data_IF_524489528485
#
_entry.id   IF_524489528485
#
_cell.length_a   1.000
_cell.length_b   1.000
_cell.length_c   1.000
_cell.angle_alpha   90.00
_cell.angle_beta   90.00
_cell.angle_gamma   90.00
#
_symmetry.space_group_name_H-M   'P 1'
#
loop_
_entity.id
_entity.type
_entity.pdbx_description
1 polymer ?
#
# COMPACT_ATOMS: atom_id res chain seq x y z
N UNK A 1 -26.51 0.53 -2.09
CA UNK A 1 -25.13 -0.10 -1.17
C UNK A 1 -24.51 -0.75 -1.90
N UNK A 2 -23.20 -0.72 -2.45
CA UNK A 2 -22.10 -1.30 -3.37
C UNK A 2 -22.27 -2.61 -2.96
N UNK A 3 -22.13 -3.39 -3.29
CA UNK A 3 -21.53 -5.44 -3.44
C UNK A 3 -19.44 -4.72 -3.49
N UNK A 4 -19.07 -5.25 -2.58
CA UNK A 4 -17.37 -4.86 -2.49
C UNK A 4 -17.02 -6.60 -1.95
N UNK A 5 -15.71 -6.69 -3.09
CA UNK A 5 -14.64 -7.77 -2.19
C UNK A 5 -13.31 -7.61 -2.52
N UNK A 6 -12.58 -8.05 -2.02
CA UNK A 6 -11.14 -7.30 -1.90
C UNK A 6 -10.34 -9.09 -1.59
N UNK A 7 -8.82 -8.57 -2.57
CA UNK A 7 -8.46 -10.11 -2.57
C UNK A 7 -6.60 -9.66 -2.05
N UNK A 8 -6.12 -10.53 -1.43
CA UNK A 8 -4.82 -10.07 -0.94
C UNK A 8 -4.82 -8.64 -0.14
N UNK A 9 -6.25 -8.91 0.47
CA UNK A 9 -6.43 -8.08 1.53
C UNK A 9 -5.55 -6.95 2.52
N UNK A 10 -4.65 -7.60 2.92
CA UNK A 10 -4.45 -7.33 4.48
C UNK A 10 -5.32 -6.56 5.23
N UNK A 11 -5.06 -5.49 5.55
CA UNK A 11 -5.80 -4.60 6.74
C UNK A 11 -6.94 -4.27 6.47
N UNK A 12 -7.21 -4.49 5.12
CA UNK A 12 -8.51 -3.93 4.13
C UNK A 12 -8.58 -2.31 4.47
N UNK A 13 -7.58 -1.82 3.36
CA UNK A 13 -7.89 -0.62 3.16
C UNK A 13 -8.80 -0.20 2.16
N UNK A 14 -9.00 -0.61 1.07
CA UNK A 14 -10.27 -0.60 0.57
C UNK A 14 -11.50 -0.14 1.37
N UNK A 15 -11.89 -0.87 2.02
CA UNK A 15 -13.22 -0.45 2.95
C UNK A 15 -12.86 0.37 4.34
N UNK A 16 -11.42 0.70 4.15
CA UNK A 16 -11.72 1.50 5.33
C UNK A 16 -11.88 3.30 4.80
N UNK A 17 -11.29 3.16 3.37
CA UNK A 17 -11.68 4.41 2.61
C UNK A 17 -12.90 5.11 2.01
N UNK A 18 -13.56 3.72 2.21
CA UNK A 18 -15.27 3.76 1.99
C UNK A 18 -15.89 4.02 2.65
N UNK A 19 -15.89 3.97 3.90
CA UNK A 19 -16.07 4.00 5.06
C UNK A 19 -15.79 5.59 5.46
N UNK A 20 -14.46 5.95 5.20
CA UNK A 20 -13.93 7.34 5.47
C UNK A 20 -14.64 8.36 4.66
N UNK A 21 -15.22 7.71 3.42
CA UNK A 21 -16.03 8.88 2.28
C UNK A 21 -17.37 8.18 2.60
N UNK A 22 -17.84 7.44 3.66
CA UNK A 22 -18.75 7.51 4.17
C UNK A 22 -19.93 7.03 3.22
N UNK A 23 -19.16 6.00 1.95
CA UNK A 23 -20.28 5.38 1.04
C UNK A 23 -20.58 3.98 1.50
N UNK A 24 -22.12 3.54 1.81
CA UNK A 24 -22.65 2.47 2.23
C UNK A 24 -22.02 1.38 1.40
N UNK A 25 -21.29 0.46 2.19
CA UNK A 25 -20.75 -1.02 1.29
C UNK A 25 -21.22 -2.29 2.07
N UNK A 26 -21.79 -3.49 1.21
CA UNK A 26 -21.87 -4.51 1.72
C UNK A 26 -20.12 -5.33 1.44
N UNK A 27 -19.60 -6.11 2.22
CA UNK A 27 -18.76 -6.74 1.63
C UNK A 27 -19.34 -8.53 1.49
N UNK A 28 -18.87 -8.82 0.19
CA UNK A 28 -19.34 -9.76 -0.23
C UNK A 28 -17.99 -11.14 -0.03
N UNK A 29 -16.86 -10.80 0.15
CA UNK A 29 -15.98 -11.43 0.85
C UNK A 29 -14.43 -10.55 0.53
N UNK A 30 -13.63 -11.25 1.42
CA UNK A 30 -12.32 -10.87 1.49
C UNK A 30 -11.44 -12.08 1.05
N UNK A 31 -10.31 -12.00 0.69
CA UNK A 31 -9.12 -13.12 0.43
C UNK A 31 -7.94 -12.51 0.83
N UNK A 32 -7.36 -13.43 1.84
CA UNK A 32 -6.24 -13.36 2.66
C UNK A 32 -5.69 -14.50 3.01
N UNK A 33 -3.97 -14.56 3.20
CA UNK A 33 -3.53 -15.57 4.01
C UNK A 33 -3.03 -15.81 5.39
N UNK A 34 -2.61 -14.37 5.13
CA UNK A 34 -2.07 -13.65 6.52
C UNK A 34 -2.55 -14.10 7.78
N UNK A 35 -2.13 -15.00 8.79
CA UNK A 35 -3.19 -14.58 10.19
C UNK A 35 -2.88 -13.81 10.92
N UNK A 36 -2.05 -12.87 11.10
CA UNK A 36 -1.87 -11.33 11.43
C UNK A 36 -2.89 -10.69 10.96
N UNK A 37 -2.55 -10.70 9.22
CA UNK A 37 -3.24 -9.87 9.14
C UNK A 37 -5.08 -9.85 8.93
N UNK A 38 -5.86 -11.39 8.81
CA UNK A 38 -6.62 -11.60 9.06
C UNK A 38 -7.09 -10.77 9.85
N UNK A 39 -6.59 -10.99 11.22
CA UNK A 39 -7.44 -10.93 12.15
C UNK A 39 -7.64 -9.65 12.71
N UNK A 40 -6.10 -8.78 11.88
CA UNK A 40 -7.30 -7.52 12.16
C UNK A 40 -7.81 -6.89 11.46
N UNK A 41 -8.16 -7.42 9.93
CA UNK A 41 -8.75 -7.38 9.25
C UNK A 41 -10.28 -7.41 10.00
N UNK A 42 -10.53 -8.49 10.35
CA UNK A 42 -11.85 -8.85 11.27
C UNK A 42 -11.99 -7.91 12.96
N UNK A 43 -11.07 -7.35 13.12
CA UNK A 43 -11.04 -6.06 14.17
C UNK A 43 -11.20 -4.95 14.05
N UNK A 44 -10.69 -4.27 12.71
CA UNK A 44 -10.59 -3.11 12.38
C UNK A 44 -12.31 -3.14 11.62
N UNK A 45 -12.91 -4.28 10.92
CA UNK A 45 -13.98 -3.82 9.91
C UNK A 45 -15.14 -4.89 10.87
N UNK A 46 -14.94 -5.71 11.94
CA UNK A 46 -15.89 -5.87 12.62
C UNK A 46 -16.62 -6.97 11.84
N UNK A 47 -15.93 -7.74 11.02
CA UNK A 47 -16.24 -9.03 10.09
C UNK A 47 -16.10 -10.42 10.44
N UNK A 48 -16.55 -11.47 10.14
CA UNK A 48 -16.11 -12.71 10.69
C UNK A 48 -15.78 -13.25 9.57
N UNK A 49 -14.46 -13.67 10.08
CA UNK A 49 -13.61 -14.67 9.61
C UNK A 49 -13.92 -15.79 8.34
N UNK A 50 -15.52 -16.20 8.89
CA UNK A 50 -16.06 -17.17 8.02
C UNK A 50 -16.16 -16.09 6.21
N UNK A 51 -16.20 -15.07 6.26
CA UNK A 51 -16.03 -14.03 5.10
C UNK A 51 -14.82 -13.68 4.33
N UNK A 52 -13.72 -14.85 4.78
CA UNK A 52 -12.17 -15.01 4.23
C UNK A 52 -12.59 -16.34 3.20
N UNK A 53 -11.93 -15.66 2.07
CA UNK A 53 -11.88 -16.66 0.56
C UNK A 53 -10.81 -17.29 1.09
N UNK A 54 -9.74 -16.80 1.88
CA UNK A 54 -8.36 -17.98 1.81
C UNK A 54 -7.47 -17.27 1.13
N UNK A 55 -6.87 -18.36 0.22
CA UNK A 55 -5.90 -18.30 -0.83
C UNK A 55 -6.29 -18.06 -2.71
N UNK A 56 -6.07 -17.19 -2.87
CA UNK A 56 -6.61 -16.99 -3.95
C UNK A 56 -6.02 -17.94 -5.35
N UNK A 57 -5.62 -18.50 -4.96
CA UNK A 57 -5.51 -19.75 -6.05
C UNK A 57 -6.43 -21.00 -6.17
N UNK A 58 -6.85 -20.88 -5.30
CA UNK A 58 -8.18 -21.79 -4.55
C UNK A 58 -9.69 -21.46 -5.16
N UNK A 59 -9.43 -19.70 -5.62
CA UNK A 59 -10.76 -19.15 -5.82
C UNK A 59 -12.05 -19.60 -6.44
N UNK A 60 -11.65 -20.46 -7.03
CA UNK A 60 -12.93 -21.22 -8.16
C UNK A 60 -13.20 -22.13 -6.96
N UNK A 61 -13.13 -22.92 -5.61
CA UNK A 61 -13.63 -23.94 -5.18
C UNK A 61 -14.65 -22.99 -4.28
N UNK A 62 -14.49 -21.90 -4.01
CA UNK A 62 -16.07 -20.97 -3.28
C UNK A 62 -16.78 -20.59 -4.79
N UNK A 63 -17.97 -20.52 -4.01
CA UNK A 63 -19.14 -19.58 -4.91
C UNK A 63 -18.93 -18.41 -5.18
N UNK A 64 -19.12 -18.01 -6.17
CA UNK A 64 -17.79 -16.51 -6.57
C UNK A 64 -19.33 -16.00 -6.59
N UNK A 65 -19.57 -14.60 -6.20
CA UNK A 65 -20.52 -13.80 -6.40
C UNK A 65 -20.37 -13.25 -7.92
N UNK A 66 -21.25 -12.85 -8.31
CA UNK A 66 -21.74 -12.29 -9.88
C UNK A 66 -22.30 -11.02 -9.89
N UNK A 67 -22.39 -10.52 -8.44
CA UNK A 67 -22.90 -9.26 -9.27
C UNK A 67 -22.70 -8.51 -7.79
N UNK A 68 -20.79 -8.24 -8.24
CA UNK A 68 -19.99 -7.30 -7.18
C UNK A 68 -20.33 -6.07 -8.10
N UNK A 69 -20.20 -4.86 -7.22
CA UNK A 69 -19.97 -3.42 -7.78
C UNK A 69 -18.61 -3.22 -7.55
N UNK A 70 -17.83 -3.72 -7.33
CA UNK A 70 -16.45 -3.47 -7.03
C UNK A 70 -15.53 -4.29 -6.46
N UNK A 71 -14.45 -4.63 -7.27
CA UNK A 71 -13.23 -5.34 -6.48
C UNK A 71 -11.90 -5.21 -6.55
N UNK A 72 -11.59 -5.16 -5.52
CA UNK A 72 -9.82 -4.63 -5.48
C UNK A 72 -8.96 -5.79 -5.08
N UNK A 73 -7.89 -5.95 -5.59
CA UNK A 73 -6.63 -6.33 -5.59
C UNK A 73 -4.94 -5.91 -5.19
N UNK A 74 -4.34 -5.98 -4.12
CA UNK A 74 -3.27 -5.38 -4.20
C UNK A 74 -2.15 -6.45 -4.20
N UNK A 75 -1.99 -7.00 -5.34
CA UNK A 75 -1.69 -8.69 -5.23
C UNK A 75 -0.01 -8.56 -5.50
N UNK A 76 0.47 -9.78 -4.66
CA UNK A 76 2.25 -9.20 -3.84
C UNK A 76 2.76 -8.59 -5.37
N UNK A 77 4.12 -7.93 -5.42
CA UNK A 77 4.48 -7.24 -6.18
C UNK A 77 6.00 -7.85 -5.94
N UNK A 78 6.72 -8.65 -4.89
CA UNK A 78 7.92 -9.11 -4.47
C UNK A 78 8.60 -9.51 -5.66
N UNK A 79 8.27 -10.26 -6.76
CA UNK A 79 9.32 -10.18 -7.63
C UNK A 79 9.04 -9.33 -8.25
N UNK A 80 8.93 -8.29 -8.15
CA UNK A 80 8.20 -7.13 -9.29
C UNK A 80 9.58 -6.00 -8.45
N UNK A 81 9.69 -6.15 -7.36
CA UNK A 81 10.47 -4.26 -6.92
C UNK A 81 11.72 -4.57 -6.47
N UNK A 82 12.31 -3.70 -6.33
CA UNK A 82 13.79 -3.35 -6.38
C UNK A 82 14.33 -4.16 -5.42
N UNK A 83 13.63 -4.10 -4.44
CA UNK A 83 13.94 -5.05 -2.57
C UNK A 83 14.04 -6.17 -2.83
N UNK A 84 13.51 -7.12 -4.04
CA UNK A 84 13.05 -8.79 -3.99
C UNK A 84 13.94 -9.60 -4.42
N UNK A 85 13.81 -10.27 -4.86
CA UNK A 85 14.73 -11.48 -5.79
C UNK A 85 14.30 -11.17 -7.24
N UNK A 86 13.71 -10.51 -7.44
CA UNK A 86 13.45 -10.02 -8.92
C UNK A 86 12.85 -11.19 -9.91
N UNK A 87 12.41 -11.98 -9.43
CA UNK A 87 11.80 -13.76 -10.24
C UNK A 87 10.94 -13.27 -11.13
N UNK A 88 9.77 -12.56 -11.79
CA UNK A 88 8.71 -11.83 -12.69
C UNK A 88 7.46 -12.14 -11.55
N UNK A 89 6.39 -12.29 -12.87
CA UNK A 89 5.33 -12.84 -12.62
C UNK A 89 4.72 -13.41 -13.81
N UNK A 90 5.58 -14.28 -14.48
CA UNK A 90 4.79 -15.06 -15.64
C UNK A 90 3.45 -15.98 -15.01
N UNK A 91 2.54 -16.54 -15.88
CA UNK A 91 1.83 -17.45 -15.29
C UNK A 91 2.25 -18.87 -15.30
N UNK A 92 2.03 -19.28 -14.33
CA UNK A 92 2.05 -20.78 -14.03
C UNK A 92 3.25 -20.73 -13.30
N UNK A 93 4.37 -19.86 -13.05
CA UNK A 93 5.54 -19.49 -12.52
C UNK A 93 5.90 -20.43 -10.76
N UNK A 94 4.80 -19.89 -9.89
CA UNK A 94 4.10 -20.40 -9.30
C UNK A 94 5.05 -19.55 -8.03
N UNK A 95 5.60 -18.06 -8.45
CA UNK A 95 6.21 -16.79 -7.85
C UNK A 95 4.59 -16.40 -7.27
N UNK A 96 5.35 -15.54 -6.17
CA UNK A 96 3.96 -14.60 -5.50
C UNK A 96 3.39 -13.56 -6.63
N UNK A 97 4.02 -13.17 -7.42
CA UNK A 97 3.89 -12.39 -8.43
C UNK A 97 2.75 -12.67 -9.47
N UNK A 98 2.46 -14.53 -9.75
CA UNK A 98 1.44 -14.91 -10.69
C UNK A 98 0.49 -15.11 -10.01
N UNK A 99 0.11 -14.32 -8.44
CA UNK A 99 -0.97 -14.54 -7.94
C UNK A 99 -2.46 -13.13 -8.62
N UNK A 100 -1.18 -12.59 -9.57
CA UNK A 100 -1.81 -11.02 -10.53
C UNK A 100 -2.67 -11.95 -11.94
N UNK A 101 -2.50 -13.36 -12.10
CA UNK A 101 -3.52 -14.22 -12.83
C UNK A 101 -4.41 -14.71 -12.73
N UNK A 102 -4.72 -14.65 -11.06
CA UNK A 102 -5.79 -15.91 -10.11
C UNK A 102 -6.71 -14.56 -10.17
N UNK A 103 -6.43 -13.38 -9.94
CA UNK A 103 -6.99 -12.51 -9.40
C UNK A 103 -7.57 -12.14 -11.28
N UNK A 104 -7.07 -11.97 -12.69
CA UNK A 104 -7.43 -12.19 -13.66
C UNK A 104 -8.60 -13.13 -13.65
N UNK A 105 -8.65 -14.14 -13.34
CA UNK A 105 -9.54 -15.34 -13.09
C UNK A 105 -10.18 -14.79 -12.77
N UNK A 106 -10.54 -14.32 -11.26
CA UNK A 106 -11.58 -13.95 -10.53
C UNK A 106 -12.58 -12.73 -11.09
N UNK A 107 -11.70 -11.97 -11.70
CA UNK A 107 -12.80 -10.67 -12.55
C UNK A 107 -13.08 -11.46 -13.70
N UNK A 108 -12.78 -12.63 -13.79
CA UNK A 108 -13.48 -13.35 -15.51
C UNK A 108 -14.75 -13.96 -15.33
N UNK A 109 -14.31 -14.66 -14.31
CA UNK A 109 -15.80 -15.65 -13.35
C UNK A 109 -16.59 -14.43 -12.57
N UNK A 110 -16.21 -13.30 -11.72
CA UNK A 110 -17.49 -12.29 -11.43
C UNK A 110 -18.00 -11.34 -12.00
N UNK A 111 -17.65 -10.73 -12.80
CA UNK A 111 -17.22 -9.96 -14.04
C UNK A 111 -18.02 -8.64 -12.96
N UNK A 112 -17.08 -8.19 -11.81
CA UNK A 112 -17.64 -6.85 -11.61
C UNK A 112 -17.48 -5.65 -12.61
N UNK A 113 -18.70 -4.64 -11.90
CA UNK A 113 -18.87 -3.25 -12.23
C UNK A 113 -17.50 -2.90 -12.47
N UNK A 114 -16.57 -2.72 -11.50
CA UNK A 114 -15.62 -1.68 -11.06
C UNK A 114 -14.15 -2.80 -11.04
N UNK A 115 -13.09 -2.95 -11.03
CA UNK A 115 -12.39 -3.55 -10.48
C UNK A 115 -11.07 -2.22 -10.00
N UNK A 116 -10.25 -2.61 -8.98
CA UNK A 116 -9.58 -1.59 -8.82
C UNK A 116 -7.87 -2.47 -8.58
N UNK A 117 -7.01 -2.03 -9.18
CA UNK A 117 -5.44 -3.24 -9.10
C UNK A 117 -4.53 -2.04 -8.84
N UNK A 118 -4.05 -1.97 -7.74
CA UNK A 118 -2.36 -1.66 -6.65
C UNK A 118 -1.47 -2.45 -7.16
N UNK A 119 -0.64 -1.78 -7.49
CA UNK A 119 0.58 -2.13 -7.56
C UNK A 119 2.05 -1.47 -7.15
N UNK A 120 3.38 -1.87 -6.97
CA UNK A 120 4.75 -0.68 -6.86
C UNK A 120 4.63 -0.44 -8.39
N UNK A 121 5.04 0.95 -8.60
CA UNK A 121 5.02 1.72 -9.89
C UNK A 121 6.67 0.75 -10.63
N UNK A 122 7.53 0.12 -10.58
CA UNK A 122 8.05 -0.82 -10.85
C UNK A 122 8.02 -1.88 -11.93
N UNK A 123 6.28 -2.29 -11.78
CA UNK A 123 5.28 -2.97 -12.60
C UNK A 123 5.47 -2.69 -14.00
N UNK A 124 5.67 -1.06 -14.41
CA UNK A 124 5.80 -0.91 -15.84
C UNK A 124 7.16 -0.41 -15.96
N UNK A 125 8.34 -1.05 -15.49
CA UNK A 125 9.77 -0.61 -15.66
C UNK A 125 9.80 -1.73 -17.23
N UNK A 126 10.83 -1.44 -17.77
CA UNK A 126 11.25 -2.12 -19.04
C UNK A 126 11.49 -3.89 -19.04
N UNK A 127 11.74 -4.53 -17.16
CA UNK A 127 11.97 -5.74 -17.11
C UNK A 127 10.65 -6.15 -17.16
N UNK A 128 9.45 -5.06 -16.61
CA UNK A 128 7.77 -6.19 -16.25
C UNK A 128 7.06 -5.66 -17.24
N UNK A 129 7.51 -4.60 -18.36
CA UNK A 129 6.22 -3.66 -19.04
C UNK A 129 5.91 -5.51 -19.78
N UNK A 130 6.09 -5.94 -19.99
CA UNK A 130 5.31 -7.31 -21.46
C UNK A 130 4.52 -8.01 -20.01
N UNK A 131 4.53 -7.91 -18.83
CA UNK A 131 3.24 -8.91 -18.21
C UNK A 131 2.22 -7.90 -17.70
N UNK A 132 2.55 -6.33 -17.65
CA UNK A 132 1.67 -5.43 -17.50
C UNK A 132 0.79 -5.32 -18.51
N UNK A 133 1.60 -5.39 -20.04
CA UNK A 133 0.66 -4.90 -20.87
C UNK A 133 0.00 -6.11 -20.89
N UNK A 134 0.43 -7.43 -21.13
CA UNK A 134 -0.66 -8.88 -21.10
C UNK A 134 -1.91 -8.89 -20.23
N UNK A 135 -1.54 -8.42 -19.11
CA UNK A 135 -2.34 -8.06 -18.48
C UNK A 135 -3.77 -6.54 -18.06
N UNK A 136 -3.12 -5.72 -18.91
CA UNK A 136 -4.34 -4.77 -19.30
C UNK A 136 -4.92 -5.18 -20.47
N UNK A 137 -4.05 -6.34 -21.19
CA UNK A 137 -4.69 -7.00 -22.96
C UNK A 137 -5.63 -7.93 -22.48
N UNK A 138 -5.45 -8.68 -21.26
CA UNK A 138 -6.54 -9.74 -21.05
C UNK A 138 -7.93 -9.13 -20.26
N UNK A 139 -7.85 -7.82 -19.37
CA UNK A 139 -8.52 -7.33 -19.23
C UNK A 139 -9.82 -6.67 -19.93
N UNK A 140 -8.94 -5.95 -21.14
CA UNK A 140 -9.63 -5.24 -21.99
C UNK A 140 -10.77 -6.15 -23.11
N UNK A 141 -9.72 -7.41 -23.28
CA UNK A 141 -10.67 -8.68 -24.06
C UNK A 141 -11.62 -9.02 -22.83
N UNK A 142 -11.59 -9.70 -21.78
CA UNK A 142 -12.84 -9.72 -20.81
C UNK A 142 -14.00 -8.61 -21.14
N UNK A 143 -13.83 -7.27 -21.28
CA UNK A 143 -15.02 -6.38 -21.71
C UNK A 143 -14.67 -5.39 -20.85
N UNK A 144 -13.52 -4.62 -20.27
CA UNK A 144 -13.20 -3.65 -19.36
C UNK A 144 -12.31 -2.73 -20.31
N UNK A 145 -12.94 -0.96 -20.13
CA UNK A 145 -12.02 0.26 -20.34
C UNK A 145 -11.06 0.01 -19.09
N UNK A 146 -9.80 0.77 -19.58
CA UNK A 146 -8.50 0.80 -18.36
C UNK A 146 -8.13 1.97 -18.40
N UNK A 147 -8.11 2.29 -16.91
CA UNK A 147 -7.58 3.86 -16.64
C UNK A 147 -6.47 3.09 -15.76
N UNK A 148 -4.83 3.84 -16.04
CA UNK A 148 -4.08 3.41 -15.21
C UNK A 148 -3.14 4.90 -14.79
N UNK A 149 -2.62 5.27 -13.54
CA UNK A 149 -1.50 6.06 -13.19
C UNK A 149 -0.82 6.01 -12.24
N UNK A 150 0.08 6.96 -12.01
CA UNK A 150 1.42 6.28 -10.80
C UNK A 150 1.12 7.81 -9.83
N UNK A 151 0.61 7.35 -8.94
CA UNK A 151 0.05 8.35 -7.85
C UNK A 151 0.94 7.88 -6.74
N UNK A 152 1.75 9.37 -6.28
CA UNK A 152 2.71 9.40 -5.31
C UNK A 152 1.54 9.94 -3.79
N UNK A 153 1.57 9.08 -2.89
CA UNK A 153 0.70 9.43 -1.39
C UNK A 153 0.98 10.37 -0.78
N UNK A 154 2.29 11.53 -0.94
CA UNK A 154 2.20 12.77 -0.77
C UNK A 154 1.59 13.94 -1.48
N UNK A 155 1.19 13.41 -1.93
CA UNK A 155 -0.02 14.56 -3.28
C UNK A 155 -1.36 14.22 -2.63
N UNK A 156 -1.62 13.79 -1.28
CA UNK A 156 -2.72 13.18 -0.95
C UNK A 156 -3.05 13.00 0.48
N UNK A 157 -2.53 13.94 1.58
CA UNK A 157 -2.84 14.04 2.54
C UNK A 157 -1.92 13.14 3.73
N UNK A 158 -0.55 12.48 3.13
CA UNK A 158 0.00 11.69 3.71
C UNK A 158 1.38 11.74 3.45
N UNK A 159 2.61 12.17 4.72
CA UNK A 159 3.28 12.83 4.17
C UNK A 159 4.25 11.50 3.99
N UNK A 160 4.52 11.16 2.78
CA UNK A 160 4.88 9.47 2.85
C UNK A 160 5.19 9.64 1.23
N UNK A 161 6.42 9.39 0.59
CA UNK A 161 7.14 9.05 -0.44
C UNK A 161 6.76 7.56 -0.49
N UNK A 162 5.58 7.43 -1.15
CA UNK A 162 5.23 6.23 -1.56
C UNK A 162 3.78 6.28 -2.79
N UNK A 163 5.19 5.98 -3.89
CA UNK A 163 4.48 6.09 -5.44
C UNK A 163 4.16 4.16 -5.73
N UNK A 164 3.31 4.47 -6.47
CA UNK A 164 2.06 3.41 -6.75
C UNK A 164 1.62 3.80 -7.71
N UNK A 165 1.20 2.27 -8.69
CA UNK A 165 0.34 2.10 -9.91
C UNK A 165 -1.37 2.00 -9.24
N UNK A 166 -2.01 2.51 -9.71
CA UNK A 166 -3.51 2.46 -9.41
C UNK A 166 -4.05 2.31 -11.08
N UNK A 167 -5.04 1.10 -11.00
CA UNK A 167 -5.49 0.84 -12.30
C UNK A 167 -7.47 0.61 -12.21
N UNK A 168 -7.70 1.25 -12.82
CA UNK A 168 -9.15 1.52 -12.65
C UNK A 168 -9.59 0.22 -13.90
N UNK A 169 -10.49 -0.36 -13.57
CA UNK A 169 -10.79 -0.81 -14.78
C UNK A 169 -12.92 -0.89 -14.95
N UNK A 170 -13.25 -0.40 -16.05
CA UNK A 170 -14.80 0.21 -15.67
C UNK A 170 -15.12 -1.14 -16.88
N UNK A 171 -16.29 -2.29 -16.72
CA UNK A 171 -17.17 -2.74 -17.17
C UNK A 171 -17.52 -2.05 -18.85
N UNK A 172 -17.28 -2.16 -20.08
CA UNK A 172 -17.27 -1.44 -21.29
C UNK A 172 -19.12 -1.50 -21.25
N UNK A 173 -19.87 -2.37 -20.95
CA UNK A 173 -21.51 -2.05 -21.09
C UNK A 173 -21.88 -0.55 -19.86
N UNK A 174 -21.21 -0.09 -19.14
CA UNK A 174 -21.52 0.91 -18.34
C UNK A 174 -20.67 2.65 -19.06
N UNK A 175 -21.47 3.43 -19.22
CA UNK A 175 -21.52 4.81 -19.68
C UNK A 175 -20.76 5.59 -18.91
N UNK A 176 -19.69 5.14 -18.18
CA UNK A 176 -18.70 5.94 -17.09
C UNK A 176 -17.41 6.33 -17.94
N UNK A 177 -16.75 6.96 -18.16
CA UNK A 177 -15.26 7.98 -18.09
C UNK A 177 -14.99 7.56 -16.90
N UNK A 178 -13.61 7.17 -16.18
CA UNK A 178 -12.77 7.77 -15.17
C UNK A 178 -11.69 8.47 -15.18
N UNK A 179 -11.07 9.54 -14.24
CA UNK A 179 -10.18 10.44 -14.49
C UNK A 179 -9.33 10.15 -13.25
N UNK A 180 -7.86 9.67 -12.73
CA UNK A 180 -7.44 9.82 -11.68
C UNK A 180 -7.72 11.23 -11.14
N UNK A 181 -7.41 11.03 -9.96
CA UNK A 181 -7.18 12.66 -8.99
C UNK A 181 -6.36 13.38 -9.30
N UNK A 182 -5.83 14.71 -9.76
CA UNK A 182 -4.72 15.21 -9.21
C UNK A 182 -4.37 15.81 -7.99
N UNK A 183 -3.14 15.50 -7.63
CA UNK A 183 -2.97 15.90 -6.45
C UNK A 183 -1.89 16.95 -5.94
N UNK A 184 -1.73 17.39 -4.79
CA UNK A 184 -1.27 18.75 -4.42
C UNK A 184 -0.70 18.67 -3.13
N UNK A 185 0.47 18.89 -3.01
CA UNK A 185 0.94 19.47 -1.24
C UNK A 185 0.17 20.15 -0.68
N UNK A 186 -0.26 19.08 0.43
CA UNK A 186 -1.55 19.88 1.11
C UNK A 186 -0.77 20.76 2.48
N UNK A 187 0.64 20.79 2.85
CA UNK A 187 1.46 21.02 3.53
C UNK A 187 1.76 19.93 4.61
N UNK A 188 0.98 18.92 4.94
CA UNK A 188 1.46 17.58 5.99
C UNK A 188 2.82 16.76 5.72
N UNK A 189 2.95 17.14 7.27
CA UNK A 189 4.57 16.49 7.40
C UNK A 189 4.07 15.14 8.36
N UNK A 190 5.74 14.86 8.75
CA UNK A 190 5.78 13.89 9.55
C UNK A 190 4.92 14.14 11.10
N UNK A 191 5.71 15.37 11.65
CA UNK A 191 5.54 15.25 12.99
C UNK A 191 3.58 15.56 12.70
N UNK A 192 3.09 15.77 11.98
CA UNK A 192 1.31 15.95 11.54
C UNK A 192 0.43 14.93 12.33
N UNK A 193 1.51 13.47 12.11
CA UNK A 193 0.74 12.35 12.37
C UNK A 193 1.28 11.74 13.40
N UNK A 194 2.37 12.31 14.10
CA UNK A 194 3.13 11.37 15.03
C UNK A 194 1.81 11.45 16.55
N UNK A 195 2.12 10.71 17.42
CA UNK A 195 1.88 10.15 18.35
C UNK A 195 1.77 12.04 19.52
N UNK A 196 0.70 12.49 20.60
CA UNK A 196 1.08 13.50 21.19
C UNK A 196 2.21 12.86 22.53
N UNK A 197 1.94 12.23 22.49
CA UNK A 197 2.62 11.11 23.91
C UNK A 197 3.26 9.91 23.15
N UNK A 198 4.70 9.53 23.11
CA UNK A 198 5.25 8.49 23.27
C UNK A 198 5.56 7.69 23.94
N UNK A 199 5.26 6.72 24.23
CA UNK A 199 6.19 5.52 25.71
C UNK A 199 7.50 5.54 25.62
N UNK A 200 8.82 5.51 26.71
CA UNK A 200 10.07 6.03 26.51
C UNK A 200 10.48 4.65 25.89
N UNK A 201 9.90 3.54 25.80
CA UNK A 201 10.13 2.14 25.20
C UNK A 201 10.55 2.22 23.58
N UNK A 202 9.76 3.46 22.78
CA UNK A 202 10.21 3.79 21.97
C UNK A 202 11.83 4.38 21.81
N UNK A 203 12.40 5.20 22.26
CA UNK A 203 13.63 6.22 22.32
C UNK A 203 14.86 5.52 22.76
N UNK A 204 15.41 5.07 21.30
CA UNK A 204 16.14 4.03 21.47
C UNK A 204 17.64 4.46 21.45
N UNK A 205 18.17 5.90 20.76
CA UNK A 205 19.06 6.62 20.14
C UNK A 205 19.02 7.56 20.73
N UNK A 206 20.40 8.39 21.29
CA UNK A 206 20.62 9.37 21.08
C UNK A 206 21.58 9.89 19.70
N UNK A 207 21.86 11.72 19.40
CA UNK A 207 22.60 12.29 19.00
C UNK A 207 24.00 11.63 18.57
N UNK A 208 24.85 11.16 19.45
CA UNK A 208 25.69 10.62 19.18
C UNK A 208 25.87 9.09 18.83
N UNK A 209 24.83 8.53 18.84
CA UNK A 209 24.65 7.32 17.34
C UNK A 209 24.29 7.75 16.28
N UNK A 210 24.31 9.13 15.96
CA UNK A 210 24.40 9.87 14.92
C UNK A 210 25.38 10.17 13.67
N UNK A 211 25.57 9.38 12.95
CA UNK A 211 26.67 10.58 11.85
C UNK A 211 26.05 11.67 10.89
N UNK A 212 25.70 12.73 11.06
CA UNK A 212 25.36 13.90 10.38
C UNK A 212 25.49 14.18 8.93
N UNK A 213 24.33 14.27 8.10
CA UNK A 213 24.57 14.75 6.76
C UNK A 213 24.50 16.28 7.03
N UNK A 214 25.33 17.33 6.82
CA UNK A 214 24.88 18.67 6.54
C UNK A 214 24.57 19.05 5.83
N UNK A 215 23.34 18.95 5.46
CA UNK A 215 22.55 19.22 4.41
C UNK A 215 21.78 20.22 4.69
N UNK A 216 21.77 20.96 3.58
CA UNK A 216 20.88 22.41 3.20
C UNK A 216 19.48 22.06 2.63
N UNK A 217 17.78 21.75 3.12
CA UNK A 217 16.64 21.76 2.65
C UNK A 217 15.97 22.74 2.01
N UNK A 218 15.77 22.76 0.60
CA UNK A 218 15.24 24.36 0.59
C UNK A 218 13.53 24.33 0.96
N UNK A 219 12.92 23.17 0.87
CA UNK A 219 11.73 23.16 1.15
C UNK A 219 11.71 21.40 2.22
N UNK A 220 9.98 21.70 2.51
CA UNK A 220 9.84 20.54 3.46
C UNK A 220 9.10 19.43 3.04
N UNK A 221 8.57 19.77 1.41
CA UNK A 221 8.23 18.56 0.41
C UNK A 221 8.90 17.97 0.10
N UNK A 222 9.59 17.23 0.84
CA UNK A 222 10.93 16.02 0.32
C UNK A 222 11.06 15.14 1.59
N UNK A 223 11.97 14.33 1.64
CA UNK A 223 12.62 13.44 2.87
C UNK A 223 13.56 13.81 2.87
N UNK A 224 13.84 14.53 4.32
CA UNK A 224 14.82 15.23 4.75
C UNK A 224 16.02 14.39 5.97
N UNK A 225 16.64 13.77 5.47
CA UNK A 225 17.30 12.87 6.40
C UNK A 225 18.75 13.81 6.63
N UNK A 226 18.66 13.98 8.25
CA UNK A 226 19.98 14.81 9.20
C UNK A 226 20.77 13.49 9.00
N UNK A 227 20.80 12.59 9.05
CA UNK A 227 21.82 11.47 9.65
C UNK A 227 21.72 10.01 9.08
N UNK A 228 22.63 9.38 9.50
CA UNK A 228 22.93 7.99 9.56
C UNK A 228 23.16 7.36 10.90
N UNK A 229 22.66 5.93 11.55
CA UNK A 229 22.97 5.64 12.74
C UNK A 229 24.24 4.93 12.41
N UNK A 230 25.11 5.22 13.41
CA UNK A 230 26.16 4.30 13.24
C UNK A 230 26.32 2.96 13.68
N UNK A 231 27.43 2.06 12.65
CA UNK A 231 27.47 0.66 12.63
C UNK A 231 26.63 -0.27 12.58
N UNK A 232 25.56 0.41 10.99
CA UNK A 232 24.71 -0.27 10.85
C UNK A 232 24.98 -1.08 9.69
N UNK A 233 24.64 -2.55 9.97
CA UNK A 233 25.07 -3.14 8.70
C UNK A 233 24.47 -2.99 7.33
N UNK A 234 23.44 -2.90 7.46
CA UNK A 234 22.03 -2.51 6.21
C UNK A 234 22.34 -1.28 5.75
N UNK A 235 22.26 -1.25 4.45
CA UNK A 235 22.41 0.16 4.36
C UNK A 235 20.99 0.94 3.82
N UNK A 236 19.88 0.27 4.17
CA UNK A 236 18.41 0.73 3.88
C UNK A 236 17.65 0.64 5.07
N UNK A 237 16.99 1.61 5.70
CA UNK A 237 16.20 1.57 7.03
C UNK A 237 17.17 2.27 7.97
N UNK A 238 18.37 2.92 7.82
CA UNK A 238 19.16 3.70 9.12
C UNK A 238 19.47 4.65 9.35
N UNK A 239 18.33 5.94 8.21
CA UNK A 239 18.44 7.02 8.18
C UNK A 239 17.44 7.88 9.58
N UNK A 240 18.21 9.34 9.70
CA UNK A 240 17.35 9.98 10.78
C UNK A 240 16.61 10.63 10.17
N UNK A 241 15.48 10.63 9.91
CA UNK A 241 14.56 12.04 9.16
C UNK A 241 14.16 13.14 10.24
N UNK A 242 14.34 14.28 9.63
CA UNK A 242 13.58 15.67 10.04
C UNK A 242 12.17 15.42 10.15
N UNK A 243 11.19 15.67 11.23
CA UNK A 243 9.81 15.48 11.45
C UNK A 243 9.21 16.59 10.65
N UNK A 244 10.03 18.00 10.13
CA UNK A 244 9.04 18.86 9.45
C UNK A 244 9.23 18.39 7.54
N UNK A 245 9.87 17.09 7.32
CA UNK A 245 9.63 16.76 5.67
C UNK A 245 8.89 15.35 5.76
N UNK A 246 8.69 14.60 4.82
CA UNK A 246 8.05 13.85 4.35
C UNK A 246 8.68 12.20 4.40
N UNK A 247 8.17 10.99 4.92
CA UNK A 247 8.66 10.10 5.54
C UNK A 247 9.06 8.97 4.17
N UNK A 248 9.99 8.20 4.18
CA UNK A 248 10.13 7.30 3.39
C UNK A 248 8.90 6.26 3.26
N UNK A 249 9.10 5.31 1.80
CA UNK A 249 8.00 4.88 1.80
C UNK A 249 8.14 3.44 3.09
N UNK A 250 7.26 3.76 3.69
CA UNK A 250 7.24 2.44 4.44
C UNK A 250 6.77 0.84 4.36
N UNK A 251 7.78 0.27 4.63
CA UNK A 251 7.67 -1.06 4.10
C UNK A 251 7.67 -2.23 5.06
N UNK A 252 7.45 -3.84 5.09
CA UNK A 252 6.91 -4.86 6.28
C UNK A 252 8.37 -5.11 6.63
N UNK A 253 9.32 -4.68 6.55
CA UNK A 253 10.80 -4.45 7.52
C UNK A 253 10.92 -3.42 8.46
N UNK A 254 11.97 -3.19 9.10
CA UNK A 254 11.84 -1.87 10.06
C UNK A 254 12.52 -1.10 8.85
N UNK A 255 12.17 0.43 9.56
CA UNK A 255 12.17 1.74 8.78
C UNK A 255 12.88 2.42 9.45
N UNK A 256 12.93 3.74 8.86
CA UNK A 256 14.28 4.58 9.12
C UNK A 256 13.45 4.85 10.08
N UNK A 257 14.80 6.11 11.29
CA UNK A 257 14.32 6.87 12.01
C UNK A 257 13.86 8.01 12.13
N UNK A 258 13.55 8.95 13.38
CA UNK A 258 13.36 10.06 13.04
C UNK A 258 13.77 10.56 14.28
N UNK A 259 14.17 11.70 13.89
CA UNK A 259 14.87 13.25 15.66
C UNK A 259 12.93 13.51 15.95
N UNK A 260 12.76 12.92 16.88
CA UNK A 260 11.64 13.68 17.76
C UNK A 260 11.99 14.44 19.28
N UNK A 261 11.86 15.44 18.48
CA UNK A 261 12.25 16.68 19.62
C UNK A 261 11.49 17.56 20.23
N UNK A 262 9.86 17.13 20.12
CA UNK A 262 8.75 17.64 20.53
C UNK A 262 9.09 17.39 22.08
N UNK A 263 9.29 16.87 22.70
CA UNK A 263 9.50 16.67 23.99
C UNK A 263 11.06 16.76 24.44
N UNK A 264 12.17 17.29 25.22
CA UNK A 264 13.09 17.09 25.56
C UNK A 264 13.74 15.87 26.22
N UNK A 265 14.32 14.92 25.44
CA UNK A 265 14.86 13.76 26.22
C UNK A 265 15.99 13.64 25.74
N UNK A 266 17.03 12.20 26.48
CA UNK A 266 18.30 12.27 26.40
C UNK A 266 18.60 11.23 25.29
N UNK A 267 17.34 10.46 24.56
CA UNK A 267 17.44 9.32 23.78
C UNK A 267 16.09 10.34 22.39
N UNK A 268 16.11 11.47 22.02
CA UNK A 268 15.16 12.29 20.82
C UNK A 268 15.15 11.06 19.70
N UNK A 269 15.74 9.88 18.85
CA UNK A 269 16.07 9.05 18.09
C UNK A 269 15.39 8.07 18.65
N UNK A 270 14.22 7.74 17.25
CA UNK A 270 13.22 6.55 17.45
C UNK A 270 13.01 6.08 16.35
N UNK A 271 12.29 4.88 16.05
CA UNK A 271 11.33 4.84 14.64
C UNK A 271 9.67 5.07 15.57
N UNK A 272 8.91 5.01 14.27
CA UNK A 272 7.76 5.02 14.16
C UNK A 272 6.86 4.30 15.10
N UNK A 273 6.40 4.66 16.35
CA UNK A 273 5.33 3.49 16.50
C UNK A 273 4.48 3.11 15.62
N UNK A 274 3.82 1.42 15.98
CA UNK A 274 2.80 1.33 15.33
C UNK A 274 1.70 1.79 14.83
N UNK A 275 1.16 2.63 15.72
CA UNK A 275 -0.12 2.94 15.82
C UNK A 275 0.62 4.83 14.53
N UNK A 276 1.06 5.08 14.80
CA UNK A 276 1.72 6.36 14.05
C UNK A 276 2.30 5.49 12.61
N UNK A 277 2.74 4.83 12.48
CA UNK A 277 2.54 3.76 11.04
C UNK A 277 1.47 3.37 10.68
N UNK A 278 0.63 3.09 11.39
CA UNK A 278 -1.22 3.03 10.83
C UNK A 278 -1.49 4.26 10.54
N UNK A 279 -1.11 5.29 10.96
CA UNK A 279 -1.97 6.39 10.60
C UNK A 279 -1.23 7.32 9.34
N UNK A 280 0.06 7.05 9.08
CA UNK A 280 1.04 7.11 7.97
C UNK A 280 0.10 6.02 6.44
N UNK A 281 -0.92 5.18 6.70
CA UNK A 281 -1.37 4.10 5.76
C UNK A 281 -2.55 4.70 5.94
N UNK A 282 -3.77 5.43 6.31
CA UNK A 282 -4.90 5.93 6.31
C UNK A 282 -4.77 7.25 6.15
#
# INVERSE_FOLDING_TARGET
MLKVATVCSGIGAPEKALKMLGIPYELSFFSEIDVPAIRAYCAIHKESPDKNFGNLENINQKPIPQDLDLLVGGTPCQDFSNAGLRKGGEEGSGTRSSLMWYYVKLIALSKPKVVIWENVAAVVSIKHIRNYRKFCHTLSGLGYRLNADILNAKYFNVPQNRTRLILVAIRKDLPVFFEHPRGFDCGVRIKDLLEPNVPDKYYTKTLADMEPYNRYYPNTFRIMPLGRIKGAVIKQCNEVLCTEGIFDCLTTKQGNYILDERIPREKPIRHLTPLEALRFMW
#
